data_IF_011728813879
#
_entry.id   IF_011728813879
#
_cell.length_a   1.000
_cell.length_b   1.000
_cell.length_c   1.000
_cell.angle_alpha   90.00
_cell.angle_beta   90.00
_cell.angle_gamma   90.00
#
_symmetry.space_group_name_H-M   'P 1'
#
loop_
_entity.id
_entity.type
_entity.pdbx_description
1 polymer ?
#
# COMPACT_ATOMS: atom_id res chain seq x y z
N UNK A 1 1.52 7.71 -21.59
CA UNK A 1 2.23 6.75 -20.86
C UNK A 1 2.96 7.34 -19.72
N UNK A 2 2.90 7.49 -18.29
CA UNK A 2 3.37 7.88 -17.27
C UNK A 2 4.88 6.76 -17.04
N UNK A 3 5.59 7.12 -17.50
CA UNK A 3 7.18 6.51 -16.85
C UNK A 3 7.04 5.81 -15.87
N UNK A 4 7.52 4.31 -16.14
CA UNK A 4 7.90 3.40 -15.51
C UNK A 4 8.75 3.95 -14.37
N UNK A 5 9.65 4.93 -14.34
CA UNK A 5 10.28 5.94 -13.54
C UNK A 5 9.73 5.95 -12.51
N UNK A 6 8.31 6.41 -11.90
CA UNK A 6 7.84 6.78 -11.04
C UNK A 6 7.92 5.32 -9.98
N UNK A 7 8.16 4.32 -10.17
CA UNK A 7 8.24 3.47 -8.93
C UNK A 7 9.20 3.19 -7.74
N UNK A 8 10.25 4.70 -8.20
CA UNK A 8 11.48 5.15 -7.35
C UNK A 8 10.81 5.76 -6.23
N UNK A 9 9.92 5.73 -5.47
CA UNK A 9 9.67 5.73 -3.89
C UNK A 9 10.01 4.49 -2.92
N UNK A 10 10.07 3.18 -4.13
CA UNK A 10 10.19 2.33 -2.99
C UNK A 10 12.02 1.70 -3.09
N UNK A 11 12.69 2.54 -4.08
CA UNK A 11 14.34 2.19 -4.08
C UNK A 11 14.89 3.45 -3.73
N UNK A 12 14.18 4.52 -2.91
CA UNK A 12 15.28 5.46 -2.47
C UNK A 12 15.96 5.15 -1.24
N UNK A 13 15.82 4.05 -0.82
CA UNK A 13 16.99 2.78 0.39
C UNK A 13 17.53 2.11 -0.82
N UNK A 14 18.87 2.55 -1.36
CA UNK A 14 19.86 1.58 -1.94
C UNK A 14 20.32 0.41 -1.29
N UNK A 15 19.16 -0.38 -0.29
CA UNK A 15 19.34 -2.04 -0.13
C UNK A 15 18.19 -2.65 -0.70
N UNK A 16 18.83 -3.52 -1.47
CA UNK A 16 18.88 -4.19 -2.89
C UNK A 16 17.57 -4.83 -1.59
N UNK A 17 16.22 -4.88 -1.61
CA UNK A 17 15.31 -5.50 -0.74
C UNK A 17 15.61 -6.95 -1.16
N UNK A 18 16.12 -7.95 -0.13
CA UNK A 18 16.38 -9.76 -0.25
C UNK A 18 15.78 -10.19 -0.76
N UNK A 19 16.03 -11.24 -2.02
CA UNK A 19 14.89 -11.79 -2.74
C UNK A 19 14.06 -11.90 -2.06
N UNK A 20 12.68 -12.46 -2.10
CA UNK A 20 12.05 -12.70 -1.46
C UNK A 20 11.50 -12.05 -0.02
N UNK A 21 11.75 -11.01 0.20
CA UNK A 21 11.18 -10.01 0.97
C UNK A 21 9.98 -9.70 1.50
N UNK A 22 9.29 -9.51 -0.33
CA UNK A 22 8.08 -8.91 -0.20
C UNK A 22 6.92 -9.71 -1.28
N UNK A 23 6.43 -10.48 -0.20
CA UNK A 23 5.72 -11.90 -1.03
C UNK A 23 3.96 -11.70 -0.53
N UNK A 24 3.35 -10.67 -0.49
CA UNK A 24 2.23 -10.29 -0.48
C UNK A 24 0.96 -11.29 -0.96
N UNK A 25 1.74 -11.48 -2.32
CA UNK A 25 0.88 -12.65 -3.19
C UNK A 25 1.28 -14.06 -3.25
N UNK A 26 2.59 -14.57 -2.43
CA UNK A 26 2.86 -15.57 -2.18
C UNK A 26 4.07 -15.47 -3.73
N UNK A 27 4.83 -16.44 -3.65
CA UNK A 27 6.10 -17.02 -4.64
C UNK A 27 6.29 -18.18 -5.59
N UNK A 28 7.11 -18.06 -6.28
CA UNK A 28 6.98 -19.26 -6.84
C UNK A 28 5.51 -19.82 -8.19
N UNK A 29 5.76 -20.82 -8.51
CA UNK A 29 5.17 -21.59 -9.12
C UNK A 29 3.69 -21.66 -8.28
N UNK A 30 3.30 -21.06 -6.95
CA UNK A 30 2.05 -20.88 -6.33
C UNK A 30 1.64 -19.38 -5.90
N UNK A 31 2.35 -18.44 -6.92
CA UNK A 31 1.58 -17.16 -6.95
C UNK A 31 0.53 -16.79 -7.13
N UNK A 32 -0.52 -16.09 -6.67
CA UNK A 32 -1.49 -15.37 -6.86
C UNK A 32 -1.74 -15.34 -8.21
N UNK A 33 -2.88 -15.75 -8.87
CA UNK A 33 -3.54 -15.54 -10.30
C UNK A 33 -3.54 -13.97 -10.58
N UNK A 34 -4.74 -13.92 -9.50
CA UNK A 34 -4.67 -11.88 -9.24
C UNK A 34 -3.33 -10.98 -9.00
N UNK A 35 -2.12 -11.12 -8.70
CA UNK A 35 -1.03 -10.71 -8.37
C UNK A 35 -0.95 -9.29 -9.08
N UNK A 36 -1.24 -9.67 -10.34
CA UNK A 36 -0.71 -8.47 -11.28
C UNK A 36 -2.48 -7.30 -11.57
N UNK A 37 -3.18 -8.20 -11.18
CA UNK A 37 -4.52 -7.28 -11.18
C UNK A 37 -4.74 -6.39 -9.61
N UNK A 38 -4.38 -7.02 -8.72
CA UNK A 38 -3.66 -6.43 -7.71
C UNK A 38 -2.99 -5.25 -7.78
N UNK A 39 -2.02 -5.54 -8.37
CA UNK A 39 -0.57 -3.93 -8.64
C UNK A 39 -1.62 -3.36 -9.35
N UNK A 40 -2.08 -3.53 -10.37
CA UNK A 40 -2.69 -2.34 -11.46
C UNK A 40 -3.87 -1.94 -10.64
N UNK A 41 -4.89 -1.91 -10.10
CA UNK A 41 -6.02 -1.49 -9.29
C UNK A 41 -5.42 -0.63 -8.30
N UNK A 42 -4.40 -1.11 -7.03
CA UNK A 42 -3.81 -0.34 -6.60
C UNK A 42 -3.53 0.87 -6.83
N UNK A 43 -2.36 0.49 -7.98
CA UNK A 43 -1.35 1.97 -8.54
C UNK A 43 -2.61 2.80 -9.62
N UNK A 44 -3.87 2.43 -9.81
CA UNK A 44 -4.91 3.47 -10.43
C UNK A 44 -5.50 4.15 -9.04
N UNK A 45 -6.07 3.30 -8.11
CA UNK A 45 -6.64 3.81 -6.89
C UNK A 45 -5.75 5.06 -6.67
N UNK A 46 -4.58 4.41 -6.15
CA UNK A 46 -3.88 5.23 -5.50
C UNK A 46 -3.44 6.59 -6.10
N UNK A 47 -2.93 6.43 -7.68
CA UNK A 47 -3.15 7.72 -8.37
C UNK A 47 -4.32 8.80 -8.21
N UNK A 48 -5.54 8.32 -8.63
CA UNK A 48 -7.02 9.20 -8.46
C UNK A 48 -6.95 9.47 -7.06
N UNK A 49 -6.94 8.82 -5.93
CA UNK A 49 -6.98 9.38 -4.92
C UNK A 49 -5.67 10.70 -3.94
N UNK A 50 -4.53 10.37 -4.49
CA UNK A 50 -3.57 11.21 -3.91
C UNK A 50 -3.73 12.78 -4.73
N UNK A 51 -4.39 12.40 -6.24
CA UNK A 51 -4.76 13.55 -7.07
C UNK A 51 -5.43 14.42 -6.27
N UNK A 52 -7.00 13.81 -6.07
CA UNK A 52 -7.94 14.48 -5.71
C UNK A 52 -8.89 14.13 -4.24
N UNK A 53 -7.78 14.06 -3.39
CA UNK A 53 -8.39 13.55 -1.87
C UNK A 53 -7.40 13.62 -1.45
N UNK A 54 -7.71 14.05 0.38
CA UNK A 54 -6.76 14.36 1.53
C UNK A 54 -7.41 13.34 2.58
N UNK A 55 -6.91 12.81 3.24
CA UNK A 55 -6.90 11.60 4.04
C UNK A 55 -6.36 11.60 5.48
N UNK A 56 -7.03 12.29 6.40
CA UNK A 56 -6.69 12.85 7.75
C UNK A 56 -7.37 11.87 8.75
N UNK A 57 -6.66 11.09 9.89
CA UNK A 57 -6.92 10.36 10.99
C UNK A 57 -7.86 10.89 11.65
N UNK A 58 -8.93 10.59 11.83
CA UNK A 58 -9.28 11.13 13.19
C UNK A 58 -8.91 10.72 14.60
N UNK A 59 -8.24 10.10 14.53
CA UNK A 59 -7.63 9.50 15.87
C UNK A 59 -5.92 8.70 15.60
N UNK A 60 -4.92 10.08 15.32
CA UNK A 60 -3.41 9.53 15.28
C UNK A 60 -2.86 8.81 16.46
N UNK A 61 -3.05 8.60 17.33
CA UNK A 61 -2.84 8.02 18.56
C UNK A 61 -3.10 7.05 19.25
N UNK A 62 -4.19 6.32 18.39
CA UNK A 62 -4.72 4.90 18.21
C UNK A 62 -3.82 4.01 18.36
N UNK A 63 -3.75 2.84 19.78
CA UNK A 63 -2.90 1.75 19.67
C UNK A 63 -3.15 0.78 18.51
N UNK A 64 -2.04 0.29 18.14
CA UNK A 64 -2.00 -0.93 17.67
C UNK A 64 -2.63 -1.94 18.10
N UNK A 65 -3.07 -2.94 18.01
CA UNK A 65 -3.51 -4.08 18.87
C UNK A 65 -2.90 -4.98 17.59
N UNK A 66 -1.91 -6.30 18.03
CA UNK A 66 -1.36 -6.66 17.42
C UNK A 66 -2.01 -8.87 16.95
N UNK A 67 -3.16 -8.98 17.35
CA UNK A 67 -3.82 -10.13 17.35
C UNK A 67 -5.28 -10.36 16.43
N UNK A 68 -4.68 -10.99 15.49
CA UNK A 68 -3.52 -11.79 14.63
C UNK A 68 -3.17 -11.17 13.90
N UNK A 69 -3.28 -9.92 13.46
CA UNK A 69 -2.66 -8.96 12.35
C UNK A 69 -2.26 -7.98 13.16
N UNK A 70 -1.71 -7.09 12.85
CA UNK A 70 -1.33 -5.41 13.64
C UNK A 70 -2.39 -4.33 12.71
N UNK A 71 -3.31 -4.15 13.58
CA UNK A 71 -4.64 -3.21 13.00
C UNK A 71 -4.35 -2.07 14.17
N UNK A 72 -5.11 -1.05 13.72
CA UNK A 72 -5.27 0.06 14.90
C UNK A 72 -6.93 0.06 15.63
N UNK A 73 -6.85 -0.16 16.95
CA UNK A 73 -7.75 -0.47 17.60
C UNK A 73 -9.01 0.27 17.30
N UNK A 74 -9.02 1.45 16.67
CA UNK A 74 -10.19 2.19 16.25
C UNK A 74 -10.26 2.03 14.29
N UNK A 75 -9.75 0.53 14.21
CA UNK A 75 -10.13 0.45 12.71
C UNK A 75 -9.73 1.43 11.60
N UNK A 76 -8.78 1.99 11.84
CA UNK A 76 -8.09 3.45 11.03
C UNK A 76 -9.16 4.15 10.50
N UNK A 77 -10.37 4.90 11.48
CA UNK A 77 -11.04 5.78 11.09
C UNK A 77 -10.67 7.06 10.41
N UNK A 78 -10.90 7.64 9.26
CA UNK A 78 -10.22 8.85 8.57
C UNK A 78 -11.20 9.49 7.78
N UNK A 79 -11.26 10.77 7.92
CA UNK A 79 -11.86 12.18 7.15
C UNK A 79 -11.06 11.89 6.03
N UNK A 80 -12.33 12.02 4.80
CA UNK A 80 -11.53 12.05 3.28
C UNK A 80 -12.23 13.48 3.08
N UNK A 81 -11.67 14.29 2.32
CA UNK A 81 -11.96 15.30 1.66
C UNK A 81 -11.43 15.48 0.69
N UNK A 82 -12.23 15.91 -0.69
CA UNK A 82 -12.03 16.24 -1.77
C UNK A 82 -11.21 17.28 -2.13
N UNK A 83 -10.14 17.56 -2.64
CA UNK A 83 -9.27 18.35 -3.06
C UNK A 83 -9.54 19.33 -3.93
#
# INVERSE_FOLDING_TARGET
MKDIREMNYLQKNNKLKAPGSFLSFGGGNRICPGADLAKLETSIFLHYFLLNYKLERINPGAPITYLPTPRPGDNCLAKITKV
#
